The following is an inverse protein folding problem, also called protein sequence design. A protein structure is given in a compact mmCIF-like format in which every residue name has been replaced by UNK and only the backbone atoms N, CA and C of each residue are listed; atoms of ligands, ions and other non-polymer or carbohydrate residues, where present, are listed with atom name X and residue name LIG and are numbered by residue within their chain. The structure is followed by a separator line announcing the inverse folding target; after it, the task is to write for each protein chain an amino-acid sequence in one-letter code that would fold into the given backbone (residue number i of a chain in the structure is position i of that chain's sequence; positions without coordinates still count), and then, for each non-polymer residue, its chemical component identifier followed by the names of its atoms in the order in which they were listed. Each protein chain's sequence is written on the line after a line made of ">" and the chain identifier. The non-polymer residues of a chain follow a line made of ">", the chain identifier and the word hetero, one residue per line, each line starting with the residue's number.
data_IF_136168497944
#
_entry.id   IF_136168497944
#
_cell.length_a   1.000
_cell.length_b   1.000
_cell.length_c   1.000
_cell.angle_alpha   90.00
_cell.angle_beta   90.00
_cell.angle_gamma   90.00
#
_symmetry.space_group_name_H-M   'P 1'
#
loop_
_entity.id
_entity.type
_entity.pdbx_description
1 polymer ?
#
# COMPACT_ATOMS: atom_id res chain seq x y z
N UNK A 1 -2.29 21.99 4.45
CA UNK A 1 -1.16 21.11 3.88
C UNK A 1 0.04 20.93 4.80
N UNK A 2 0.06 22.35 5.80
CA UNK A 2 1.59 21.84 6.14
C UNK A 2 1.48 20.66 6.97
N UNK A 3 0.55 19.97 7.72
CA UNK A 3 0.21 18.42 8.33
C UNK A 3 0.94 17.63 6.95
N UNK A 4 0.35 17.96 5.85
CA UNK A 4 0.77 16.35 5.14
C UNK A 4 1.98 16.42 4.63
N UNK A 5 3.16 17.39 4.87
CA UNK A 5 4.48 17.15 4.57
C UNK A 5 5.35 17.49 5.67
N UNK A 6 4.48 17.94 6.92
CA UNK A 6 5.00 18.20 8.23
C UNK A 6 6.25 17.06 8.21
N UNK A 7 7.39 16.75 8.67
CA UNK A 7 8.05 15.68 9.07
C UNK A 7 9.10 15.81 9.97
N UNK A 8 9.66 14.97 11.01
CA UNK A 8 10.85 14.88 12.18
C UNK A 8 11.67 13.75 11.36
N UNK A 9 13.49 14.37 11.63
CA UNK A 9 14.27 13.67 11.13
C UNK A 9 14.32 12.44 11.95
N UNK A 10 13.50 11.21 11.48
CA UNK A 10 13.20 10.04 12.09
C UNK A 10 13.73 9.01 10.89
N UNK A 11 15.10 8.45 11.65
CA UNK A 11 15.39 6.95 10.75
C UNK A 11 14.47 5.60 11.42
N UNK A 12 14.05 5.63 11.58
CA UNK A 12 12.94 4.79 11.94
C UNK A 12 11.55 4.69 11.04
N UNK A 13 11.28 6.23 10.78
CA UNK A 13 10.29 6.42 9.34
C UNK A 13 10.86 6.31 8.11
N UNK A 14 11.88 6.39 7.97
CA UNK A 14 12.77 6.26 6.54
C UNK A 14 12.45 4.67 6.52
N UNK A 15 12.67 3.94 7.57
CA UNK A 15 13.11 2.14 7.13
C UNK A 15 11.52 1.88 7.36
N UNK A 16 10.71 2.25 7.51
CA UNK A 16 8.97 1.83 7.87
C UNK A 16 8.46 2.06 6.70
N UNK A 17 9.08 3.03 5.84
CA UNK A 17 8.89 3.98 4.36
C UNK A 17 9.09 2.92 3.66
N UNK A 18 10.14 2.77 3.92
CA UNK A 18 11.49 1.55 2.90
C UNK A 18 10.37 0.69 2.59
N UNK A 19 10.48 -0.26 3.73
CA UNK A 19 10.00 -1.76 4.05
C UNK A 19 8.43 -1.80 3.26
N UNK A 20 7.16 -0.82 3.41
CA UNK A 20 5.92 -0.76 3.03
C UNK A 20 5.95 -0.90 1.24
N UNK A 21 7.37 0.41 0.90
CA UNK A 21 7.34 0.54 -0.51
C UNK A 21 7.82 -1.03 -1.00
N UNK A 22 8.51 -1.45 -0.57
CA UNK A 22 9.44 -2.83 -1.12
C UNK A 22 8.79 -4.06 -1.38
N UNK A 23 7.47 -3.89 -0.09
CA UNK A 23 6.67 -5.38 0.16
C UNK A 23 5.44 -4.94 -0.91
N UNK A 24 4.66 -3.62 -0.71
CA UNK A 24 3.45 -3.48 -1.81
C UNK A 24 3.96 -2.82 -2.72
N UNK A 25 5.31 -2.63 -3.36
CA UNK A 25 5.23 -2.25 -5.14
C UNK A 25 4.90 -3.88 -5.95
N UNK A 26 5.70 -4.79 -5.73
CA UNK A 26 5.64 -5.94 -6.28
C UNK A 26 3.68 -6.12 -6.86
N UNK A 27 3.14 -5.76 -5.97
CA UNK A 27 1.35 -6.12 -5.94
C UNK A 27 0.99 -4.94 -6.94
N UNK A 28 1.71 -3.69 -6.60
CA UNK A 28 1.09 -2.56 -7.58
C UNK A 28 1.64 -3.17 -8.82
N UNK A 29 2.95 -3.35 -9.38
CA UNK A 29 3.29 -3.62 -10.58
C UNK A 29 2.71 -5.32 -11.00
N UNK A 30 1.80 -5.65 -10.52
CA UNK A 30 1.24 -7.24 -11.04
C UNK A 30 -0.05 -6.60 -11.40
N UNK A 31 -0.64 -5.78 -10.54
CA UNK A 31 -1.69 -4.76 -11.27
C UNK A 31 -1.64 -4.10 -12.86
N UNK A 32 -0.58 -2.86 -12.22
CA UNK A 32 -0.92 -1.74 -13.29
C UNK A 32 0.02 -2.18 -14.39
N UNK A 33 1.12 -3.32 -14.75
CA UNK A 33 2.06 -3.35 -15.31
C UNK A 33 2.22 -4.81 -16.20
N UNK A 34 1.50 -5.96 -15.24
CA UNK A 34 1.50 -7.25 -15.42
C UNK A 34 2.95 -8.22 -15.14
N UNK A 35 3.56 -7.49 -14.56
CA UNK A 35 4.96 -8.38 -14.24
C UNK A 35 4.29 -9.33 -12.86
N UNK A 36 5.30 -9.69 -12.61
CA UNK A 36 5.25 -11.26 -11.83
C UNK A 36 4.07 -11.99 -12.14
N UNK A 37 3.74 -12.35 -13.50
CA UNK A 37 2.44 -12.66 -13.46
C UNK A 37 1.29 -12.42 -12.87
N UNK A 38 1.27 -11.01 -13.30
CA UNK A 38 0.22 -10.44 -12.48
C UNK A 38 -0.91 -10.33 -13.64
N UNK A 39 -2.25 -9.99 -13.89
CA UNK A 39 -3.07 -9.29 -15.11
C UNK A 39 -2.89 -7.98 -15.99
N UNK A 40 -2.30 -7.17 -15.37
CA UNK A 40 -1.58 -5.55 -16.21
C UNK A 40 -3.29 -4.86 -15.95
N UNK A 41 -2.69 -3.46 -16.14
CA UNK A 41 -4.02 -2.65 -15.92
C UNK A 41 -5.55 -3.10 -16.33
N UNK A 42 -5.50 -3.19 -17.68
CA UNK A 42 -6.95 -3.70 -18.22
C UNK A 42 -7.26 -5.19 -17.47
N UNK A 43 -6.80 -6.20 -17.12
CA UNK A 43 -7.01 -7.35 -16.67
C UNK A 43 -7.53 -6.69 -15.40
N UNK A 44 -6.46 -5.94 -14.51
CA UNK A 44 -7.41 -6.13 -13.07
C UNK A 44 -8.27 -5.06 -13.15
N UNK A 45 -8.12 -3.70 -14.22
CA UNK A 45 -9.80 -3.30 -13.67
C UNK A 45 -11.08 -3.77 -14.15
N UNK A 46 -10.97 -4.92 -15.65
CA UNK A 46 -11.68 -5.52 -15.49
C UNK A 46 -12.46 -6.46 -14.57
N UNK A 47 -11.37 -7.10 -13.48
CA UNK A 47 -11.74 -7.89 -12.20
C UNK A 47 -12.02 -6.95 -11.16
N UNK A 48 -11.72 -5.96 -11.02
CA UNK A 48 -12.08 -4.97 -9.89
C UNK A 48 -13.92 -4.31 -10.67
N UNK A 49 -13.83 -4.12 -11.47
CA UNK A 49 -15.30 -3.64 -11.96
C UNK A 49 -16.33 -4.76 -12.05
N UNK A 50 -16.26 -6.18 -11.83
CA UNK A 50 -16.85 -6.79 -11.02
C UNK A 50 -17.81 -6.54 -10.01
N UNK A 51 -17.17 -5.98 -8.86
CA UNK A 51 -17.88 -5.89 -7.55
C UNK A 51 -17.81 -4.57 -6.95
N UNK A 52 -16.67 -3.98 -7.70
CA UNK A 52 -16.65 -2.33 -7.15
C UNK A 52 -16.83 -1.40 -8.85
N UNK A 53 -17.34 0.10 -8.42
CA UNK A 53 -17.54 1.47 -9.66
C UNK A 53 -15.96 1.34 -9.88
N UNK A 54 -15.59 1.45 -11.30
CA UNK A 54 -14.41 1.81 -11.90
C UNK A 54 -13.44 2.65 -11.24
N UNK A 55 -13.99 3.77 -11.19
CA UNK A 55 -13.14 4.50 -9.75
C UNK A 55 -12.52 4.24 -8.52
N UNK A 56 -13.02 3.03 -7.93
CA UNK A 56 -12.48 2.54 -7.08
C UNK A 56 -11.41 1.59 -7.29
N UNK A 57 -11.61 0.78 -8.42
CA UNK A 57 -10.35 -0.10 -9.12
C UNK A 57 -9.39 0.91 -9.69
N UNK A 58 -9.57 2.20 -10.16
CA UNK A 58 -8.45 3.10 -10.80
C UNK A 58 -7.65 3.51 -9.32
N UNK A 59 -8.30 3.49 -8.19
CA UNK A 59 -8.02 4.14 -7.33
C UNK A 59 -6.97 3.22 -6.10
N UNK A 60 -7.69 2.14 -6.45
CA UNK A 60 -6.84 0.51 -5.65
C UNK A 60 -5.62 0.45 -6.78
N UNK A 61 -5.60 0.59 -7.74
CA UNK A 61 -4.63 0.56 -8.62
C UNK A 61 -2.99 1.60 -8.45
N UNK A 62 -3.88 2.76 -8.54
CA UNK A 62 -2.95 3.77 -7.84
C UNK A 62 -2.42 3.92 -6.55
N UNK A 63 -2.97 3.47 -5.46
CA UNK A 63 -2.62 3.54 -4.07
C UNK A 63 -1.28 2.36 -3.92
N UNK A 64 -1.51 0.95 -4.53
CA UNK A 64 -0.80 -0.15 -4.67
C UNK A 64 0.87 0.35 -6.04
N UNK A 65 0.35 0.78 -6.87
CA UNK A 65 1.33 1.05 -7.97
C UNK A 65 2.13 2.67 -7.22
N UNK A 66 1.57 3.53 -7.68
CA UNK A 66 2.01 5.02 -7.22
C UNK A 66 2.71 5.07 -5.56
N UNK A 67 1.67 4.81 -4.58
CA UNK A 67 1.98 4.70 -3.63
C UNK A 67 3.27 4.39 -3.13
N UNK A 68 3.49 3.14 -3.49
CA UNK A 68 5.13 2.87 -2.96
C UNK A 68 6.15 3.33 -3.70
N UNK A 69 6.20 4.21 -4.69
CA UNK A 69 6.93 4.65 -5.28
C UNK A 69 6.87 6.35 -4.45
N UNK A 70 5.76 6.43 -4.55
CA UNK A 70 5.57 8.10 -3.20
C UNK A 70 6.53 8.05 -2.02
N UNK A 71 6.09 6.65 -1.48
CA UNK A 71 7.19 6.08 -0.06
C UNK A 71 8.14 6.24 -0.07
N UNK A 72 8.85 5.24 -1.81
CA UNK A 72 10.17 5.84 -1.77
C UNK A 72 10.97 6.30 -1.54
N UNK A 73 10.21 7.12 -2.71
CA UNK A 73 11.44 9.10 -2.33
C UNK A 73 10.90 9.78 -1.50
N UNK A 74 9.89 9.25 0.00
CA UNK A 74 9.41 10.01 0.99
C UNK A 74 8.29 11.71 0.26
N UNK A 75 7.44 11.45 -1.10
CA UNK A 75 6.52 12.27 -1.48
C UNK A 75 5.16 11.78 -1.19
N UNK A 76 4.93 12.85 -0.48
CA UNK A 76 3.51 12.86 -0.15
C UNK A 76 3.23 11.54 0.97
N UNK A 77 3.80 10.95 1.43
CA UNK A 77 4.19 10.06 2.77
C UNK A 77 2.95 9.45 3.26
N UNK A 78 2.02 10.41 3.77
CA UNK A 78 1.04 10.25 4.61
C UNK A 78 -0.20 9.73 3.51
N UNK A 79 -0.40 10.86 2.07
CA UNK A 79 -1.57 10.03 1.23
C UNK A 79 -1.20 9.19 0.91
N UNK A 80 0.43 8.63 0.44
CA UNK A 80 0.66 7.31 0.16
C UNK A 80 0.34 6.15 0.76
N UNK A 81 0.41 6.57 2.38
CA UNK A 81 0.44 5.42 3.37
C UNK A 81 -1.17 5.53 3.34
N UNK A 82 -1.74 6.73 3.47
CA UNK A 82 -3.72 6.33 3.64
C UNK A 82 -3.84 5.81 2.84
N UNK A 83 -3.18 5.54 1.09
CA UNK A 83 -4.23 4.95 0.08
C UNK A 83 -3.79 3.92 0.54
N UNK A 84 -2.55 3.06 0.56
CA UNK A 84 -2.28 1.45 1.05
C UNK A 84 -3.03 1.24 1.75
N UNK A 85 -3.05 2.17 3.30
CA UNK A 85 -3.60 1.55 4.05
C UNK A 85 -5.37 1.21 3.79
N UNK A 86 -6.12 1.95 3.00
CA UNK A 86 -7.81 2.61 2.27
C UNK A 86 -7.56 1.06 1.62
N UNK A 87 -6.71 0.19 0.75
CA UNK A 87 -6.34 -0.98 -0.04
C UNK A 87 -6.30 -2.36 0.98
N UNK A 88 -5.39 -2.09 2.16
CA UNK A 88 -5.42 -3.07 2.81
C UNK A 88 -6.75 -3.80 3.33
N UNK A 89 -7.71 -2.49 4.30
CA UNK A 89 -8.72 -2.73 4.71
C UNK A 89 -9.65 -3.17 3.92
N UNK A 90 -9.81 -2.77 2.56
CA UNK A 90 -11.06 -3.36 1.96
C UNK A 90 -10.48 -4.72 1.24
N UNK A 91 -9.35 -5.17 0.98
CA UNK A 91 -8.67 -6.40 0.63
C UNK A 91 -9.04 -7.50 1.97
N UNK A 92 -8.65 -7.28 3.28
CA UNK A 92 -9.31 -8.28 4.64
C UNK A 92 -10.87 -8.15 4.64
N UNK A 93 -11.54 -7.31 4.32
CA UNK A 93 -12.92 -6.91 4.39
C UNK A 93 -13.67 -7.93 3.32
N UNK A 94 -13.55 -8.14 1.75
CA UNK A 94 -13.79 -8.45 1.11
C UNK A 94 -13.24 -9.78 1.07
N UNK A 95 -12.06 -10.37 0.85
CA UNK A 95 -11.08 -11.37 0.30
C UNK A 95 -10.89 -12.23 1.32
N UNK A 96 -9.87 -11.17 2.81
CA UNK A 96 -9.07 -12.60 3.25
C UNK A 96 -9.61 -12.86 4.86
N UNK A 97 -10.80 -12.30 5.20
CA UNK A 97 -11.08 -12.55 6.08
C UNK A 97 -12.02 -14.33 6.09
N UNK A 98 -12.25 -14.65 4.75
CA UNK A 98 -13.08 -16.18 4.77
C UNK A 98 -11.83 -17.02 4.74
N UNK A 99 -10.55 -16.63 5.30
CA UNK A 99 -9.34 -17.58 5.04
C UNK A 99 -8.58 -17.32 6.20
N UNK A 100 -9.06 -17.14 7.27
CA UNK A 100 -8.61 -16.46 8.52
C UNK A 100 -7.43 -15.54 8.57
N UNK A 101 -7.09 -15.90 9.99
CA UNK A 101 -6.36 -15.12 9.94
C UNK A 101 -4.36 -15.13 9.42
N UNK A 102 -4.32 -16.59 9.54
CA UNK A 102 -2.83 -17.13 9.18
C UNK A 102 -2.60 -16.52 7.34
N UNK A 103 -1.26 -16.42 6.98
CA UNK A 103 -1.00 -16.94 5.79
C UNK A 103 -0.49 -18.53 5.34
N UNK A 104 -1.05 -18.88 4.02
CA UNK A 104 -0.66 -19.94 3.69
C UNK A 104 0.47 -20.46 3.42
N UNK A 105 1.45 -20.50 4.63
CA UNK A 105 2.53 -20.92 4.33
C UNK A 105 3.26 -21.72 3.97
N UNK A 106 2.07 -22.99 4.21
CA UNK A 106 2.21 -24.35 3.90
C UNK A 106 1.74 -24.75 2.71
N UNK A 107 0.79 -23.62 2.05
CA UNK A 107 -0.08 -24.50 0.72
C UNK A 107 -1.61 -24.82 1.06
N UNK A 108 -1.84 -25.18 2.02
CA UNK A 108 -2.62 -26.41 2.35
C UNK A 108 -4.63 -25.12 2.90
N UNK A 109 -4.28 -23.99 2.58
CA UNK A 109 -4.97 -23.28 2.95
C UNK A 109 -6.02 -22.94 1.18
N UNK A 110 -7.46 -22.81 1.26
CA UNK A 110 -7.78 -22.37 0.13
C UNK A 110 -7.94 -21.13 -0.34
N UNK A 111 -6.59 -20.31 0.64
CA UNK A 111 -6.25 -18.89 0.11
C UNK A 111 -5.37 -18.47 1.49
N UNK A 112 -5.41 -17.32 1.21
CA UNK A 112 -4.05 -16.15 1.98
C UNK A 112 -5.24 -15.35 3.25
N UNK A 113 -4.88 -15.58 4.21
CA UNK A 113 -5.30 -15.31 5.28
C UNK A 113 -4.74 -13.29 5.32
N UNK A 114 -5.19 -12.93 6.70
CA UNK A 114 -4.92 -11.32 6.90
C UNK A 114 -4.07 -10.85 7.26
N UNK A 115 -3.19 -11.81 8.11
CA UNK A 115 -2.12 -11.46 8.97
C UNK A 115 -1.33 -10.23 8.64
N UNK A 116 -0.61 -10.58 6.89
CA UNK A 116 0.27 -9.54 6.83
C UNK A 116 -0.78 -8.67 6.46
N UNK A 117 -1.27 -7.89 6.06
CA UNK A 117 -2.71 -6.99 5.69
C UNK A 117 -2.64 -5.99 7.02
N UNK A 118 -2.63 -7.12 8.10
CA UNK A 118 -2.56 -6.21 9.33
C UNK A 118 -1.06 -5.87 10.13
N UNK A 119 -0.18 -6.17 9.55
CA UNK A 119 1.24 -5.49 9.63
C UNK A 119 1.72 -4.25 8.67
N UNK A 120 1.04 -4.56 7.73
CA UNK A 120 1.11 -3.16 6.33
C UNK A 120 0.13 -2.47 7.43
N UNK A 121 -0.97 -2.34 7.38
CA UNK A 121 -1.83 -1.52 8.31
C UNK A 121 -0.98 -1.29 9.18
N UNK A 122 -0.53 -1.57 10.45
CA UNK A 122 0.22 -0.89 11.57
C UNK A 122 0.96 -0.03 10.61
N UNK A 123 2.35 -0.65 9.58
CA UNK A 123 3.05 0.32 8.99
C UNK A 123 2.44 2.00 8.26
N UNK A 124 1.17 1.72 8.02
CA UNK A 124 0.64 2.68 7.12
C UNK A 124 0.49 3.55 8.22
N UNK A 125 -0.47 3.18 9.18
CA UNK A 125 -1.05 4.18 10.43
C UNK A 125 0.44 4.84 11.05
N UNK A 126 1.32 4.25 11.21
CA UNK A 126 2.83 5.02 11.76
C UNK A 126 3.31 6.08 11.17
N UNK A 127 2.52 5.73 9.54
CA UNK A 127 3.46 6.72 8.48
C UNK A 127 2.40 8.13 8.49
N UNK A 128 1.37 7.74 8.56
CA UNK A 128 0.50 8.84 8.16
C UNK A 128 0.45 9.78 9.69
N UNK A 129 0.64 8.85 11.20
CA UNK A 129 1.05 9.82 11.96
C UNK A 129 2.44 10.20 11.87
N UNK A 130 3.75 9.86 11.56
CA UNK A 130 4.83 10.42 11.95
C UNK A 130 5.49 10.87 10.59
N UNK A 131 4.51 10.83 9.27
CA UNK A 131 4.99 11.26 8.10
C UNK A 131 6.44 10.62 7.52
N UNK A 132 7.42 11.44 6.69
CA UNK A 132 8.15 10.62 6.05
C UNK A 132 9.70 10.15 6.58
N UNK A 133 9.97 10.65 7.37
CA UNK A 133 11.27 10.54 7.92
C UNK A 133 12.81 11.66 7.50
N UNK A 134 13.65 10.73 7.67
CA UNK A 134 14.93 11.06 6.96
C UNK A 134 14.84 11.07 5.48
N UNK A 135 15.65 11.63 4.75
CA UNK A 135 16.10 11.56 3.37
C UNK A 135 14.64 11.58 2.29
N UNK A 136 13.76 12.31 2.71
CA UNK A 136 12.57 12.36 1.77
C UNK A 136 12.62 13.77 1.12
N UNK A 137 11.56 13.44 -0.26
CA UNK A 137 11.01 14.96 -0.87
C UNK A 137 10.20 15.79 0.55
N UNK A 138 9.46 15.33 1.18
CA UNK A 138 8.37 15.79 2.20
C UNK A 138 9.13 16.53 2.97
N UNK A 139 9.93 16.47 3.64
CA UNK A 139 11.34 16.81 4.11
C UNK A 139 11.70 18.16 3.47
N UNK A 140 12.30 18.05 2.01
CA UNK A 140 12.51 19.27 1.88
C UNK A 140 11.42 20.34 0.79
N UNK A 141 10.25 19.94 1.19
CA UNK A 141 9.14 21.18 0.93
C UNK A 141 7.93 21.26 2.27
N UNK A 142 8.27 20.61 3.40
CA UNK A 142 8.37 21.51 4.46
C UNK A 142 8.52 22.55 4.70
N UNK A 143 7.20 23.73 5.04
CA UNK A 143 7.87 24.92 5.34
C UNK A 143 8.42 24.90 6.78
#
# INVERSE_FOLDING_TARGET
>A
MRWLLSTDPSLIQFLLRWTLAIVIFPHGAQKALGWFGGNGFKGTLAYFNKSFPAPLGLLAIAAEFLGPIGLAIGLLTRVAAFGIACVMIVAVLTTHTKHGFFMNWYGNQKGEGFEFHLLALGIAVALILGGAGLWSVDALLAP
#
